data_IF_414044902238
#
_entry.id   IF_414044902238
#
_cell.length_a   1.000
_cell.length_b   1.000
_cell.length_c   1.000
_cell.angle_alpha   90.00
_cell.angle_beta   90.00
_cell.angle_gamma   90.00
#
_symmetry.space_group_name_H-M   'P 1'
#
loop_
_entity.id
_entity.type
_entity.pdbx_description
1 polymer ?
#
# COMPACT_ATOMS: atom_id res chain seq x y z
N UNK A 1 -21.74 14.12 0.39
CA UNK A 1 -20.96 13.44 -1.14
C UNK A 1 -19.62 13.55 -0.54
N UNK A 2 -18.79 12.71 -0.20
CA UNK A 2 -17.87 12.76 0.27
C UNK A 2 -16.46 12.70 -0.72
N UNK A 3 -15.74 13.75 0.30
CA UNK A 3 -15.04 14.52 -1.17
C UNK A 3 -13.70 14.02 -1.50
N UNK A 4 -13.86 12.45 -0.93
CA UNK A 4 -12.98 11.62 -1.13
C UNK A 4 -13.28 10.63 -2.41
N UNK A 5 -13.92 11.00 -3.03
CA UNK A 5 -14.87 9.83 -4.09
C UNK A 5 -14.13 10.14 -5.42
N UNK A 6 -13.35 11.19 -5.56
CA UNK A 6 -13.40 11.36 -7.46
C UNK A 6 -12.30 12.09 -7.18
N UNK A 7 -11.32 12.08 -8.21
CA UNK A 7 -10.31 12.23 -8.65
C UNK A 7 -9.56 11.96 -10.71
N UNK A 8 -9.89 12.38 -11.11
CA UNK A 8 -9.85 12.48 -12.29
C UNK A 8 -8.21 12.20 -13.04
N UNK A 9 -7.38 12.33 -12.01
CA UNK A 9 -5.75 12.20 -12.43
C UNK A 9 -5.74 10.91 -12.31
N UNK A 10 -6.54 9.92 -11.83
CA UNK A 10 -6.05 8.71 -11.07
C UNK A 10 -6.29 7.62 -12.88
N UNK A 11 -5.47 7.22 -13.47
CA UNK A 11 -5.59 6.61 -14.61
C UNK A 11 -6.53 4.75 -14.44
N UNK A 12 -7.03 4.38 -15.03
CA UNK A 12 -7.59 2.83 -15.46
C UNK A 12 -6.52 1.99 -15.28
N UNK A 13 -7.16 0.59 -14.21
CA UNK A 13 -5.94 -0.20 -14.21
C UNK A 13 -6.28 -0.73 -15.74
N UNK A 14 -4.97 -1.69 -15.75
CA UNK A 14 -5.19 -2.73 -16.61
C UNK A 14 -5.82 -4.28 -16.28
N UNK A 15 -6.70 -4.35 -17.45
CA UNK A 15 -7.59 -5.50 -16.50
C UNK A 15 -9.01 -4.65 -15.43
N UNK A 16 -9.71 -5.71 -15.12
CA UNK A 16 -10.65 -5.51 -13.85
C UNK A 16 -10.07 -5.69 -12.31
N UNK A 17 -9.20 -5.06 -11.59
CA UNK A 17 -8.89 -5.68 -10.46
C UNK A 17 -9.92 -5.07 -9.07
N UNK A 18 -9.86 -5.76 -8.39
CA UNK A 18 -10.81 -5.92 -7.08
C UNK A 18 -11.08 -4.28 -6.91
N UNK A 19 -11.73 -3.65 -6.76
CA UNK A 19 -12.03 -2.01 -6.59
C UNK A 19 -12.26 -0.85 -7.73
N UNK A 20 -12.18 -1.74 -9.07
CA UNK A 20 -12.51 -1.03 -10.61
C UNK A 20 -13.80 -1.21 -10.60
N UNK A 21 -14.59 -0.18 -10.78
CA UNK A 21 -16.08 -0.62 -11.13
C UNK A 21 -16.39 -0.04 -12.94
N UNK A 22 -15.99 -1.45 -13.35
CA UNK A 22 -16.11 -1.60 -15.16
C UNK A 22 -17.55 -0.86 -15.53
N UNK A 23 -18.38 -0.76 -14.74
CA UNK A 23 -19.74 -0.29 -15.50
C UNK A 23 -20.09 1.38 -15.49
N UNK A 24 -18.81 1.59 -14.37
CA UNK A 24 -18.72 3.29 -14.15
C UNK A 24 -17.49 4.05 -15.03
N UNK A 25 -16.24 3.07 -15.76
CA UNK A 25 -15.18 3.49 -15.79
C UNK A 25 -14.13 4.32 -14.92
N UNK A 26 -14.28 3.75 -13.50
CA UNK A 26 -14.03 4.55 -12.27
C UNK A 26 -13.37 3.05 -11.09
N UNK A 27 -12.30 3.60 -10.41
CA UNK A 27 -12.33 3.08 -9.44
C UNK A 27 -13.51 3.45 -8.27
N UNK A 28 -13.48 2.60 -7.17
CA UNK A 28 -14.75 2.67 -6.00
C UNK A 28 -14.59 4.35 -5.16
N UNK A 29 -13.18 3.83 -4.79
CA UNK A 29 -12.42 5.31 -4.18
C UNK A 29 -11.30 5.87 -5.27
N UNK A 30 -11.36 6.98 -5.92
CA UNK A 30 -10.26 7.11 -6.43
C UNK A 30 -8.70 7.62 -5.63
N UNK A 31 -9.10 8.05 -4.38
CA UNK A 31 -7.97 8.56 -3.64
C UNK A 31 -7.27 7.53 -2.86
N UNK A 32 -8.29 6.63 -2.79
CA UNK A 32 -7.92 5.18 -1.92
C UNK A 32 -6.37 4.70 -3.33
N UNK A 33 -6.92 4.70 -4.68
CA UNK A 33 -6.61 4.07 -5.91
C UNK A 33 -4.83 5.42 -5.80
N UNK A 34 -5.04 6.70 -5.34
CA UNK A 34 -4.10 7.67 -6.27
C UNK A 34 -3.37 7.44 -4.46
N UNK A 35 -3.28 6.93 -3.51
CA UNK A 35 -2.68 6.42 -2.18
C UNK A 35 -1.97 5.61 -2.24
N UNK A 36 -2.79 4.27 -3.31
CA UNK A 36 -1.97 3.42 -3.76
C UNK A 36 -1.15 3.21 -4.61
N UNK A 37 -0.92 4.02 -5.81
CA UNK A 37 0.06 4.22 -6.75
C UNK A 37 1.15 4.83 -6.10
N UNK A 38 1.13 5.92 -4.94
CA UNK A 38 1.78 6.93 -4.84
C UNK A 38 2.89 5.75 -3.65
N UNK A 39 2.04 5.57 -2.41
CA UNK A 39 2.89 4.47 -1.79
C UNK A 39 3.30 3.76 -2.32
N UNK A 40 3.00 2.38 -2.97
CA UNK A 40 3.52 1.26 -3.46
C UNK A 40 5.00 2.12 -4.41
N UNK A 41 4.69 2.87 -4.51
CA UNK A 41 6.23 3.78 -5.88
C UNK A 41 7.10 4.02 -4.80
N UNK A 42 7.09 4.97 -3.76
CA UNK A 42 7.57 5.39 -2.86
C UNK A 42 8.08 4.21 -2.29
N UNK A 43 7.23 3.24 -2.06
CA UNK A 43 7.78 1.80 -1.63
C UNK A 43 8.93 1.20 -1.80
N UNK A 44 9.04 1.12 -2.94
CA UNK A 44 9.52 0.25 -3.95
C UNK A 44 11.15 1.12 -5.00
N UNK A 45 11.13 2.42 -4.38
CA UNK A 45 12.05 2.98 -4.32
C UNK A 45 12.87 3.36 -2.95
N UNK A 46 12.68 2.87 -1.94
CA UNK A 46 13.29 2.82 -0.94
C UNK A 46 12.86 3.43 0.06
N UNK A 47 12.05 4.71 -0.45
CA UNK A 47 10.87 5.78 0.71
C UNK A 47 10.16 5.47 1.07
N UNK A 48 10.51 4.51 2.51
CA UNK A 48 9.34 4.05 3.24
C UNK A 48 9.00 4.86 4.38
N UNK A 49 9.20 5.54 4.77
CA UNK A 49 8.48 6.42 5.79
C UNK A 49 7.21 7.84 4.37
N UNK A 50 8.20 8.31 3.23
CA UNK A 50 6.68 8.50 2.35
C UNK A 50 5.56 7.41 1.96
N UNK A 51 6.39 6.38 2.02
CA UNK A 51 5.45 5.47 1.75
C UNK A 51 4.23 5.10 3.15
N UNK A 52 4.96 5.47 4.10
CA UNK A 52 3.88 5.01 5.10
C UNK A 52 2.89 6.19 5.14
N UNK A 53 3.31 7.81 5.12
CA UNK A 53 2.12 8.62 5.49
C UNK A 53 1.31 8.30 4.72
N UNK A 54 1.64 8.52 2.56
CA UNK A 54 0.67 7.89 1.57
C UNK A 54 -0.59 6.88 1.96
N UNK A 55 -0.52 6.18 3.04
CA UNK A 55 -1.05 5.28 3.13
C UNK A 55 -1.80 5.23 4.32
N UNK A 56 -1.16 6.19 5.18
CA UNK A 56 -1.74 6.45 6.81
C UNK A 56 -2.64 7.80 6.43
N UNK A 57 -2.20 8.82 5.66
CA UNK A 57 -3.05 9.90 5.70
C UNK A 57 -4.71 8.99 4.89
N UNK A 58 -4.76 8.30 3.73
CA UNK A 58 -5.68 8.00 3.11
C UNK A 58 -6.39 6.96 4.36
N UNK A 59 -5.58 6.03 4.81
CA UNK A 59 -6.72 5.36 6.07
C UNK A 59 -7.81 5.65 7.00
N UNK A 60 -7.16 6.89 7.38
CA UNK A 60 -8.48 8.10 8.00
C UNK A 60 -9.80 8.33 7.82
N UNK A 61 -9.65 8.40 6.47
CA UNK A 61 -11.18 8.49 5.61
C UNK A 61 -11.86 7.34 5.82
N UNK A 62 -11.67 6.31 6.05
CA UNK A 62 -12.32 4.83 5.96
C UNK A 62 -13.12 4.04 7.26
N UNK A 63 -12.99 4.91 8.29
CA UNK A 63 -13.82 4.59 9.56
C UNK A 63 -13.10 3.11 9.85
N UNK A 64 -13.62 2.39 10.96
CA UNK A 64 -13.24 0.95 11.33
C UNK A 64 -14.06 -0.33 10.85
N UNK A 65 -13.32 -1.14 10.54
CA UNK A 65 -13.61 -2.42 10.08
C UNK A 65 -14.07 -2.37 9.05
N UNK A 66 -13.82 -1.64 7.90
CA UNK A 66 -13.91 -1.77 6.86
C UNK A 66 -12.87 -2.26 5.82
N UNK A 67 -13.45 -2.53 4.53
CA UNK A 67 -11.98 -3.48 3.90
C UNK A 67 -10.99 -2.70 3.16
N UNK A 68 -11.47 -1.45 3.35
CA UNK A 68 -10.57 -0.31 2.56
C UNK A 68 -9.32 0.17 4.01
N UNK A 69 -10.20 0.21 5.12
CA UNK A 69 -9.65 0.71 6.35
C UNK A 69 -8.11 -0.18 6.63
N UNK A 70 -8.90 -1.18 6.69
CA UNK A 70 -8.17 -2.79 6.66
C UNK A 70 -6.74 -2.93 5.51
N UNK A 71 -7.32 -2.74 4.82
CA UNK A 71 -6.16 -2.74 3.30
C UNK A 71 -5.02 -1.93 3.73
N UNK A 72 -5.84 -0.59 4.18
CA UNK A 72 -4.83 0.70 3.99
C UNK A 72 -3.98 0.73 5.19
N UNK A 73 -4.68 0.06 6.12
CA UNK A 73 -3.77 0.13 7.44
C UNK A 73 -2.70 -1.54 7.75
N UNK A 74 -2.90 -2.36 6.60
CA UNK A 74 -2.28 -3.34 6.68
C UNK A 74 -0.71 -2.93 6.12
N UNK A 75 -1.34 -2.29 4.68
CA UNK A 75 0.25 -1.07 3.97
C UNK A 75 0.85 -0.54 4.93
N UNK A 76 0.08 0.08 5.73
CA UNK A 76 0.90 1.19 6.57
C UNK A 76 1.73 0.22 7.62
N UNK A 77 1.45 -0.46 7.98
CA UNK A 77 2.21 -1.93 8.75
C UNK A 77 3.23 -2.18 7.73
N UNK A 78 3.04 -2.56 6.54
CA UNK A 78 4.17 -3.19 5.82
C UNK A 78 5.68 -2.63 5.71
N UNK A 79 4.79 -0.88 5.09
CA UNK A 79 6.05 0.50 5.00
C UNK A 79 6.85 0.23 6.33
N UNK A 80 6.06 0.60 7.38
CA UNK A 80 6.39 1.00 8.54
C UNK A 80 7.59 -0.56 9.09
N UNK A 81 7.37 -1.57 8.92
CA UNK A 81 8.02 -2.61 9.31
C UNK A 81 9.24 -2.63 8.40
N UNK A 82 9.02 -2.83 7.30
CA UNK A 82 10.54 -2.32 6.70
C UNK A 82 11.48 -1.22 7.12
N UNK A 83 11.14 -0.05 6.65
CA UNK A 83 11.60 1.21 7.39
C UNK A 83 12.17 1.38 8.76
N UNK A 84 11.86 0.09 9.54
CA UNK A 84 12.46 -0.26 10.88
C UNK A 84 13.17 -1.08 10.67
N UNK A 85 13.23 -1.96 10.03
CA UNK A 85 14.60 -2.69 9.40
C UNK A 85 15.59 -1.82 8.78
N UNK A 86 14.96 -1.45 7.34
CA UNK A 86 16.50 -0.61 6.86
C UNK A 86 17.31 0.05 7.31
N UNK A 87 16.19 1.32 8.28
CA UNK A 87 16.90 2.63 8.37
C UNK A 87 17.47 2.52 10.08
N UNK A 88 17.04 1.30 11.09
CA UNK A 88 17.24 1.03 12.35
C UNK A 88 17.58 -0.36 12.75
N UNK A 89 18.03 -1.06 11.58
CA UNK A 89 18.17 -2.84 11.71
C UNK A 89 17.36 -3.27 12.63
N UNK A 90 16.19 -2.95 12.94
CA UNK A 90 15.02 -3.27 13.75
C UNK A 90 14.27 -4.53 13.82
N UNK A 91 14.78 -5.78 13.43
CA UNK A 91 14.12 -6.81 12.79
C UNK A 91 12.66 -6.97 14.21
N UNK A 92 12.94 -7.09 15.07
CA UNK A 92 12.06 -7.34 16.38
C UNK A 92 10.93 -6.40 15.70
N UNK A 93 11.14 -5.20 15.88
CA UNK A 93 10.04 -4.05 15.20
C UNK A 93 9.50 -4.35 14.13
N UNK A 94 10.09 -4.87 12.88
CA UNK A 94 9.49 -5.37 11.67
C UNK A 94 8.76 -6.51 11.70
N UNK A 95 9.05 -7.54 12.82
CA UNK A 95 8.48 -8.65 12.98
C UNK A 95 7.10 -8.62 13.92
N UNK A 96 7.05 -7.22 14.60
CA UNK A 96 5.56 -6.78 15.18
C UNK A 96 4.85 -6.51 14.45
N UNK A 97 5.18 -5.50 13.52
CA UNK A 97 4.10 -4.92 12.59
C UNK A 97 3.87 -5.67 11.44
N UNK A 98 4.76 -6.73 11.19
CA UNK A 98 4.24 -7.40 9.91
C UNK A 98 3.27 -8.53 10.59
N UNK A 99 3.05 -9.19 11.80
CA UNK A 99 2.28 -9.78 12.20
C UNK A 99 1.37 -9.38 12.57
N UNK A 100 1.31 -7.58 12.24
CA UNK A 100 -0.39 -7.09 12.21
C UNK A 100 -0.74 -7.13 11.41
N UNK A 101 -0.08 -6.70 10.29
CA UNK A 101 -0.09 -6.58 8.89
C UNK A 101 -1.08 -7.76 8.42
N UNK A 102 -0.58 -8.72 8.53
CA UNK A 102 -0.90 -10.08 8.57
C UNK A 102 -2.31 -10.27 9.18
N UNK A 103 -2.38 -9.81 9.30
CA UNK A 103 -4.02 -9.92 10.78
C UNK A 103 -4.71 -8.78 9.54
N UNK A 104 -5.03 -7.49 9.44
CA UNK A 104 -5.36 -6.38 8.66
C UNK A 104 -5.72 -7.27 7.15
N UNK A 105 -4.72 -7.90 6.31
CA UNK A 105 -4.79 -8.40 5.24
C UNK A 105 -5.58 -9.74 4.85
N UNK A 106 -6.11 -10.32 6.34
CA UNK A 106 -7.59 -11.10 6.25
C UNK A 106 -9.10 -10.82 5.63
N UNK A 107 -9.10 -11.91 4.74
CA UNK A 107 -9.90 -11.24 3.69
C UNK A 107 -10.10 -10.19 2.90
N UNK A 108 -8.98 -9.70 2.68
CA UNK A 108 -8.74 -8.46 1.53
C UNK A 108 -8.38 -9.72 0.50
N UNK A 109 -9.41 -8.84 -0.48
CA UNK A 109 -8.65 -9.63 -2.08
C UNK A 109 -7.37 -9.54 -2.69
N UNK A 110 -6.61 -10.68 -3.19
CA UNK A 110 -5.45 -10.64 -3.91
C UNK A 110 -5.04 -10.13 -4.71
N UNK A 111 -5.86 -8.86 -5.24
CA UNK A 111 -5.37 -8.18 -6.05
C UNK A 111 -6.11 -6.74 -6.06
N UNK A 112 -6.50 -6.09 -4.77
CA UNK A 112 -6.78 -5.17 -4.09
C UNK A 112 -6.33 -3.88 -4.64
N UNK A 113 -6.84 -3.55 -5.58
CA UNK A 113 -7.05 -2.01 -5.94
C UNK A 113 -5.48 -1.88 -6.81
N UNK A 114 -5.37 -3.14 -7.52
CA UNK A 114 -4.43 -3.18 -8.53
C UNK A 114 -2.71 -3.93 -7.72
N UNK A 115 -2.70 -4.08 -6.51
CA UNK A 115 -1.67 -4.83 -5.88
C UNK A 115 -2.09 -5.86 -5.74
N UNK A 116 -0.71 -6.62 -6.26
CA UNK A 116 -0.80 -8.16 -5.56
C UNK A 116 -0.83 -8.44 -4.03
N UNK A 117 -1.70 -8.18 -3.76
CA UNK A 117 -1.77 -8.66 -1.96
C UNK A 117 -1.44 -9.99 -1.43
N UNK A 118 -1.48 -11.07 -2.49
CA UNK A 118 -0.99 -12.21 -2.51
C UNK A 118 0.49 -12.51 -2.40
N UNK A 119 1.20 -11.49 -3.38
CA UNK A 119 2.83 -11.19 -3.44
C UNK A 119 2.99 -10.94 -1.86
N UNK A 120 2.76 -9.42 -2.01
CA UNK A 120 2.64 -8.62 -0.51
C UNK A 120 2.37 -9.55 0.96
N UNK A 121 1.45 -10.49 1.05
CA UNK A 121 1.28 -11.44 2.20
C UNK A 121 2.26 -12.19 2.31
N UNK A 122 2.52 -13.14 1.03
CA UNK A 122 3.80 -13.98 1.01
C UNK A 122 5.30 -13.74 1.16
N UNK A 123 5.60 -12.16 0.98
CA UNK A 123 6.69 -11.51 1.54
C UNK A 123 6.73 -11.39 2.73
N UNK A 124 5.34 -10.68 3.73
CA UNK A 124 5.37 -10.46 5.18
C UNK A 124 5.84 -11.28 5.62
N UNK A 125 5.14 -12.70 5.30
CA UNK A 125 5.27 -13.86 5.91
C UNK A 125 6.52 -14.47 6.02
N UNK A 126 7.28 -14.64 4.31
CA UNK A 126 8.36 -15.62 4.46
C UNK A 126 9.65 -14.18 5.75
N UNK A 127 9.45 -13.22 5.46
CA UNK A 127 9.96 -12.25 6.56
C UNK A 127 10.08 -11.97 8.02
N UNK A 128 9.32 -12.29 8.32
CA UNK A 128 9.15 -13.30 9.95
C UNK A 128 9.48 -14.18 10.21
N UNK A 129 10.36 -15.28 9.33
CA UNK A 129 11.18 -16.35 9.47
C UNK A 129 12.43 -15.49 9.29
N UNK A 130 12.50 -14.97 8.08
CA UNK A 130 14.11 -14.20 7.62
C UNK A 130 13.85 -12.91 7.14
N UNK A 131 13.98 -12.19 8.02
CA UNK A 131 13.85 -10.85 7.59
C UNK A 131 14.65 -10.36 6.79
N UNK A 132 15.88 -10.78 6.34
CA UNK A 132 16.74 -10.10 4.83
C UNK A 132 15.95 -10.31 3.63
N UNK A 133 14.47 -11.05 3.74
CA UNK A 133 14.16 -11.23 2.78
C UNK A 133 13.05 -10.10 1.72
N UNK A 134 13.19 -8.47 2.79
CA UNK A 134 12.25 -7.44 2.39
C UNK A 134 13.58 -7.03 1.67
N UNK A 135 14.99 -6.96 1.90
CA UNK A 135 16.33 -5.92 1.46
C UNK A 135 16.07 -6.14 -0.41
N UNK A 136 15.88 -4.51 -0.69
CA UNK A 136 15.44 -4.82 -1.90
C UNK A 136 13.95 -5.24 -2.81
N UNK A 137 13.32 -5.72 -2.06
CA UNK A 137 11.52 -6.24 -2.44
C UNK A 137 11.10 -5.15 -2.93
N UNK A 138 10.36 -5.50 -4.00
CA UNK A 138 9.21 -3.74 -4.50
C UNK A 138 8.07 -4.76 -4.14
N UNK A 139 6.94 -4.04 -3.99
CA UNK A 139 5.64 -4.51 -4.70
C UNK A 139 5.14 -4.37 -6.17
N UNK A 140 4.30 -5.90 -6.28
CA UNK A 140 3.58 -5.58 -7.39
C UNK A 140 2.30 -4.64 -7.44
N UNK A 141 2.14 -3.88 -8.36
CA UNK A 141 1.31 -2.90 -8.81
C UNK A 141 1.10 -2.88 -10.47
N UNK A 142 -0.40 -3.19 -10.93
CA UNK A 142 -0.79 -3.78 -11.67
C UNK A 142 0.02 -4.25 -12.72
N UNK A 143 0.40 -5.51 -12.63
CA UNK A 143 1.51 -6.69 -12.97
C UNK A 143 3.15 -6.26 -12.71
N UNK A 144 3.18 -4.92 -12.96
CA UNK A 144 4.46 -4.83 -12.60
C UNK A 144 4.86 -4.13 -11.40
N UNK A 145 6.56 -3.57 -11.35
CA UNK A 145 6.72 -2.94 -9.77
C UNK A 145 7.17 -2.02 -10.23
N UNK A 146 6.87 -0.48 -10.41
CA UNK A 146 6.85 0.56 -10.59
C UNK A 146 7.62 1.18 -9.31
N UNK A 147 8.34 2.62 -9.96
CA UNK A 147 9.21 3.41 -9.16
C UNK A 147 8.91 4.72 -9.10
N UNK A 148 8.88 5.11 -8.05
CA UNK A 148 9.31 6.31 -7.88
C UNK A 148 9.33 7.78 -8.48
N UNK A 149 8.57 8.61 -9.01
CA UNK A 149 8.74 9.65 -9.88
C UNK A 149 8.62 10.92 -8.92
N UNK A 150 9.20 12.10 -9.66
CA UNK A 150 9.14 13.28 -8.54
C UNK A 150 7.74 13.50 -8.18
N UNK A 151 6.65 13.41 -8.53
CA UNK A 151 5.50 13.42 -8.45
C UNK A 151 5.00 12.89 -7.20
N UNK A 152 5.68 11.81 -6.90
CA UNK A 152 5.30 10.98 -5.97
C UNK A 152 5.73 11.37 -4.77
N UNK A 153 6.73 11.93 -4.37
CA UNK A 153 7.56 12.86 -3.55
C UNK A 153 6.98 13.87 -3.78
N UNK A 154 6.63 14.68 -4.49
CA UNK A 154 6.36 15.85 -4.02
C UNK A 154 4.08 15.55 -3.34
N UNK A 155 3.84 14.96 -3.89
CA UNK A 155 2.49 14.47 -3.32
C UNK A 155 2.70 14.06 -1.55
N UNK A 156 3.84 12.79 -0.86
CA UNK A 156 4.01 12.75 -0.32
C UNK A 156 4.36 13.86 0.59
N UNK A 157 5.03 14.97 0.26
CA UNK A 157 5.68 16.65 0.94
C UNK A 157 4.32 16.95 0.87
N UNK A 158 3.05 16.74 0.41
CA UNK A 158 2.10 17.62 0.54
C UNK A 158 0.71 17.46 1.75
N UNK A 159 1.42 16.19 2.48
CA UNK A 159 0.20 15.59 3.57
C UNK A 159 0.95 15.56 4.76
N UNK A 160 1.91 16.33 4.72
CA UNK A 160 2.80 16.96 5.95
C UNK A 160 2.41 18.55 6.12
#
# INVERSE_FOLDING_TARGET
MDDHTRDPTVEPPSGSPTGWLEADDRWEHDTLRRATVHGVRLFNAGAYHESHDCFEDEWYNYGRGTRESMFLHGMVQVAAGVYKRVDFENDDGLRSLFRTALQYFRGIPPDYYGVDVLDVRTSVTNALEEPSEVDGWRIRLDGGRPLAREEDFAYARNLE
#
